data_IF_885575017654
#
_entry.id   IF_885575017654
#
_cell.length_a   1.000
_cell.length_b   1.000
_cell.length_c   1.000
_cell.angle_alpha   90.00
_cell.angle_beta   90.00
_cell.angle_gamma   90.00
#
_symmetry.space_group_name_H-M   'P 1'
#
loop_
_entity.id
_entity.type
_entity.pdbx_description
1 polymer ?
#
# COMPACT_ATOMS: atom_id res chain seq x y z
N UNK A 1 21.07 -5.04 -10.45
CA UNK A 1 20.97 -5.36 -9.37
C UNK A 1 20.41 -4.09 -8.46
N UNK A 2 21.57 -3.06 -9.08
CA UNK A 2 21.02 -1.78 -7.83
C UNK A 2 19.35 -0.82 -8.29
N UNK A 3 18.93 -1.35 -9.04
CA UNK A 3 17.01 -1.08 -8.81
C UNK A 3 16.40 -1.18 -7.87
N UNK A 4 16.74 -2.38 -7.41
CA UNK A 4 15.95 -3.12 -6.15
C UNK A 4 16.03 -2.04 -4.69
N UNK A 5 17.28 -2.35 -4.60
CA UNK A 5 17.97 -1.11 -3.50
C UNK A 5 17.55 0.15 -3.19
N UNK A 6 17.81 0.47 -4.37
CA UNK A 6 16.87 1.79 -4.33
C UNK A 6 15.91 2.01 -4.21
N UNK A 7 14.83 1.30 -4.62
CA UNK A 7 13.15 0.71 -4.31
C UNK A 7 12.93 0.54 -2.86
N UNK A 8 13.65 -0.54 -2.07
CA UNK A 8 13.65 -1.00 -0.71
C UNK A 8 14.09 0.75 0.02
N UNK A 9 15.00 0.99 -0.53
CA UNK A 9 15.05 2.71 0.48
C UNK A 9 13.76 3.10 0.22
N UNK A 10 13.59 3.30 -0.87
CA UNK A 10 12.02 4.39 -1.29
C UNK A 10 11.01 4.06 -0.08
N UNK A 11 10.42 3.00 0.03
CA UNK A 11 9.56 2.47 0.92
C UNK A 11 10.17 2.41 2.45
N UNK A 12 11.15 2.21 2.76
CA UNK A 12 11.83 2.61 4.21
C UNK A 12 11.55 4.53 4.17
N UNK A 13 11.85 5.03 3.13
CA UNK A 13 11.49 6.32 3.65
C UNK A 13 9.83 7.10 3.52
N UNK A 14 9.15 6.04 2.60
CA UNK A 14 7.83 6.54 2.68
C UNK A 14 7.11 6.13 3.96
N UNK A 15 7.39 4.94 4.39
CA UNK A 15 7.03 4.29 5.94
C UNK A 15 7.71 5.17 7.18
N UNK A 16 8.69 5.42 7.27
CA UNK A 16 9.07 5.95 8.22
C UNK A 16 9.09 7.87 8.37
N UNK A 17 8.85 8.49 7.27
CA UNK A 17 8.91 10.04 6.87
C UNK A 17 7.28 10.23 6.81
N UNK A 18 6.68 9.78 6.01
CA UNK A 18 5.41 10.21 5.26
C UNK A 18 4.11 9.51 6.00
N UNK A 19 4.56 8.47 6.99
CA UNK A 19 3.36 7.56 7.86
C UNK A 19 3.20 8.25 8.90
N UNK A 20 4.03 8.67 10.02
CA UNK A 20 4.38 9.53 11.02
C UNK A 20 3.49 10.61 11.28
N UNK A 21 3.88 11.35 9.81
CA UNK A 21 3.52 12.83 9.92
C UNK A 21 2.03 12.82 9.52
N UNK A 22 1.22 11.55 8.77
CA UNK A 22 0.41 12.08 8.10
C UNK A 22 -0.92 11.70 8.18
N UNK A 23 -0.29 10.26 8.92
CA UNK A 23 -0.86 9.37 9.62
C UNK A 23 -2.29 8.76 9.14
N UNK A 24 -1.95 8.35 7.33
CA UNK A 24 -3.04 8.18 6.45
C UNK A 24 -3.96 7.03 7.08
N UNK A 25 -5.19 6.72 6.92
CA UNK A 25 -6.30 5.97 6.75
C UNK A 25 -6.49 4.98 6.21
N UNK A 26 -5.82 3.43 6.44
CA UNK A 26 -6.08 2.05 5.77
C UNK A 26 -5.50 2.18 4.48
N UNK A 27 -3.91 2.88 4.29
CA UNK A 27 -3.14 2.45 3.31
C UNK A 27 -1.90 1.56 3.52
N UNK A 28 -1.71 0.61 2.62
CA UNK A 28 -1.04 -0.32 2.64
C UNK A 28 0.23 -0.17 1.45
N UNK A 29 1.16 -0.10 2.27
CA UNK A 29 2.44 -0.14 1.01
C UNK A 29 3.68 -1.44 1.20
N UNK A 30 3.73 -1.53 -0.29
CA UNK A 30 4.70 -2.75 -0.08
C UNK A 30 5.46 -2.86 -1.47
N UNK A 31 6.54 -3.88 -1.80
CA UNK A 31 6.92 -4.49 -3.13
C UNK A 31 6.70 -5.22 -3.73
N UNK A 32 5.62 -5.01 -4.99
CA UNK A 32 5.06 -6.02 -5.80
C UNK A 32 6.63 -6.40 -6.91
N UNK A 33 6.61 -7.54 -6.22
CA UNK A 33 7.95 -8.30 -6.97
C UNK A 33 7.37 -8.68 -8.34
N UNK A 34 6.88 -9.05 -9.23
CA UNK A 34 6.20 -9.10 -10.10
C UNK A 34 6.21 -7.73 -11.20
N UNK A 35 5.38 -6.70 -10.39
CA UNK A 35 5.66 -5.16 -11.50
C UNK A 35 6.94 -4.88 -10.75
N UNK A 36 7.92 -5.51 -10.19
CA UNK A 36 9.12 -4.85 -9.79
C UNK A 36 9.13 -3.10 -9.14
N UNK A 37 8.25 -2.84 -8.24
CA UNK A 37 7.79 -1.86 -8.14
C UNK A 37 6.96 -1.42 -6.42
N UNK A 38 7.00 -0.63 -5.99
CA UNK A 38 6.64 -0.21 -5.35
C UNK A 38 5.14 0.39 -4.98
N UNK A 39 4.52 -1.11 -4.36
CA UNK A 39 2.53 -0.53 -4.58
C UNK A 39 2.15 0.37 -2.99
N UNK A 40 1.24 1.57 -3.54
CA UNK A 40 0.49 2.09 -2.58
C UNK A 40 -1.28 1.39 -3.05
N UNK A 41 -1.50 0.75 -2.15
CA UNK A 41 -3.06 0.69 -2.00
C UNK A 41 -3.83 1.79 -0.74
N UNK A 42 -5.18 2.03 -1.15
CA UNK A 42 -5.97 2.54 -0.27
C UNK A 42 -7.45 2.36 -0.71
N UNK A 43 -8.49 2.66 0.02
CA UNK A 43 -9.76 2.26 -0.31
C UNK A 43 -9.95 3.51 -0.67
N UNK A 44 -11.07 3.78 -1.82
CA UNK A 44 -11.82 4.76 -2.45
C UNK A 44 -12.31 5.88 -1.20
N UNK A 45 -12.89 5.44 -0.74
CA UNK A 45 -14.23 5.70 0.50
C UNK A 45 -12.87 6.71 1.41
N UNK A 46 -11.33 6.73 1.87
CA UNK A 46 -10.43 7.45 2.19
C UNK A 46 -10.00 8.19 1.39
N UNK A 47 -9.91 8.53 0.51
CA UNK A 47 -8.82 9.47 -0.97
C UNK A 47 -9.15 10.82 -0.68
N UNK A 48 -9.95 11.20 0.13
CA UNK A 48 -9.68 12.67 0.52
C UNK A 48 -9.24 12.57 1.71
N UNK A 49 -8.76 11.86 3.16
CA UNK A 49 -8.48 11.82 4.06
C UNK A 49 -6.72 11.35 3.53
N UNK A 50 -7.13 10.64 2.93
CA UNK A 50 -5.59 10.66 2.13
C UNK A 50 -5.09 10.98 1.01
N UNK A 51 -5.28 12.53 0.74
CA UNK A 51 -5.14 13.05 -0.32
C UNK A 51 -3.54 13.78 -0.27
N UNK A 52 -3.32 14.18 1.12
CA UNK A 52 -1.92 14.79 1.08
C UNK A 52 -0.69 13.76 0.99
N UNK A 53 -1.14 12.31 1.57
CA UNK A 53 -0.16 11.59 1.66
C UNK A 53 0.06 11.20 0.36
N UNK A 54 -1.05 10.69 -0.94
CA UNK A 54 -0.64 10.10 -2.10
C UNK A 54 -0.25 11.28 -3.13
N UNK A 55 -0.71 12.59 -2.48
CA UNK A 55 0.31 13.66 -3.26
C UNK A 55 1.43 13.34 -3.19
N UNK A 56 2.01 13.39 -1.72
CA UNK A 56 3.24 13.74 -1.35
C UNK A 56 4.26 12.59 -1.80
N UNK A 57 3.57 11.56 -1.80
CA UNK A 57 4.15 9.86 -2.34
C UNK A 57 4.49 10.02 -4.10
N UNK A 58 3.23 10.57 -4.38
CA UNK A 58 3.55 10.65 -6.22
C UNK A 58 4.91 11.50 -6.49
N UNK A 59 4.74 12.51 -5.61
CA UNK A 59 5.78 13.71 -6.11
C UNK A 59 7.24 13.08 -6.05
N UNK A 60 7.92 12.78 -4.63
CA UNK A 60 8.78 12.01 -4.15
C UNK A 60 9.56 10.51 -4.66
N UNK A 61 8.24 10.31 -4.68
CA UNK A 61 8.69 8.39 -4.77
C UNK A 61 8.13 7.64 -5.91
N UNK A 62 7.35 8.13 -6.86
CA UNK A 62 6.64 8.14 -7.84
C UNK A 62 6.17 6.31 -7.86
N UNK A 63 5.36 5.58 -6.52
CA UNK A 63 4.88 4.61 -6.85
C UNK A 63 3.49 4.12 -7.80
N UNK A 64 2.96 2.93 -7.74
CA UNK A 64 2.21 2.41 -8.47
C UNK A 64 0.68 2.45 -7.13
N UNK A 65 -0.19 3.23 -7.61
CA UNK A 65 -1.09 3.36 -7.33
C UNK A 65 -2.59 2.33 -7.41
N UNK A 66 -3.08 1.74 -6.42
CA UNK A 66 -3.52 0.92 -6.77
C UNK A 66 -5.14 1.53 -5.86
N UNK A 67 -6.37 1.92 -6.58
CA UNK A 67 -8.04 2.50 -5.80
C UNK A 67 -8.28 1.42 -5.51
N UNK A 68 -8.80 0.81 -4.30
CA UNK A 68 -9.84 -0.33 -4.12
C UNK A 68 -11.08 0.34 -3.76
N UNK A 69 -12.43 0.19 -4.72
CA UNK A 69 -13.30 0.58 -4.49
C UNK A 69 -14.15 -0.33 -3.29
N UNK A 70 -14.43 -0.09 -2.19
CA UNK A 70 -14.46 0.00 -0.84
C UNK A 70 -15.24 -1.57 -0.63
N UNK A 71 -14.71 -3.15 -1.31
CA UNK A 71 -15.59 -4.17 -0.65
C UNK A 71 -14.09 -5.14 -0.95
N UNK A 72 -12.66 -4.80 -1.58
CA UNK A 72 -11.85 -5.55 -1.75
C UNK A 72 -11.30 -5.95 -0.44
N UNK A 73 -11.98 -6.46 0.68
CA UNK A 73 -11.00 -7.30 1.79
C UNK A 73 -10.32 -8.24 1.14
N UNK A 74 -8.80 -7.99 0.12
CA UNK A 74 -8.09 -9.20 -0.42
C UNK A 74 -7.29 -9.09 1.09
N UNK A 75 -7.55 -10.33 1.49
CA UNK A 75 -6.40 -10.47 2.51
C UNK A 75 -4.88 -10.13 2.12
N UNK A 76 -4.32 -9.54 3.17
CA UNK A 76 -2.84 -9.87 2.67
C UNK A 76 -2.81 -10.82 1.95
N UNK A 77 -1.45 -11.36 1.20
CA UNK A 77 -1.03 -12.71 0.53
C UNK A 77 -0.81 -14.09 1.24
N UNK A 78 -0.97 -13.59 2.42
CA UNK A 78 -0.59 -14.14 3.72
C UNK A 78 -1.36 -14.81 4.41
N UNK A 79 -2.96 -14.06 4.58
CA UNK A 79 -4.00 -14.02 5.54
C UNK A 79 -4.52 -15.00 4.86
N UNK A 80 -4.05 -16.39 4.58
CA UNK A 80 -4.93 -17.30 3.80
C UNK A 80 -6.80 -17.65 4.30
N UNK A 81 -7.12 -17.63 3.25
CA UNK A 81 -8.58 -17.71 4.22
C UNK A 81 -8.97 -19.04 5.30
N UNK A 82 -8.98 -18.85 6.19
CA UNK A 82 -9.65 -19.33 7.17
C UNK A 82 -10.97 -20.32 6.96
N UNK A 83 -11.17 -20.52 5.79
CA UNK A 83 -12.70 -21.51 5.39
C UNK A 83 -13.07 -22.20 6.61
N UNK A 84 -13.97 -21.24 7.70
CA UNK A 84 -14.55 -21.82 8.29
C UNK A 84 -15.58 -23.08 7.34
N UNK A 85 -14.89 -24.14 7.78
CA UNK A 85 -15.55 -25.35 7.49
C UNK A 85 -16.48 -25.32 8.10
N UNK A 86 -17.81 -24.65 8.87
CA UNK A 86 -19.15 -25.37 9.59
C UNK A 86 -19.86 -25.71 8.59
N UNK A 87 -20.00 -26.96 8.40
CA UNK A 87 -21.24 -27.77 7.66
C UNK A 87 -21.49 -28.85 9.01
N UNK A 88 -22.48 -28.47 9.97
CA UNK A 88 -23.03 -29.29 10.75
C UNK A 88 -24.45 -29.46 10.23
#
# INVERSE_FOLDING_TARGET
MADLEHRFIGIRDLAYALIPKLKPHDVQVYIDMKLNDVVIRHLEKYRYQNYQFINDAKENYKPKFVELNHFSVFPHPRCKDEETSTSQ
#
